data_IF_068125047873
#
_entry.id   IF_068125047873
#
_cell.length_a   1.000
_cell.length_b   1.000
_cell.length_c   1.000
_cell.angle_alpha   90.00
_cell.angle_beta   90.00
_cell.angle_gamma   90.00
#
_symmetry.space_group_name_H-M   'P 1'
#
loop_
_entity.id
_entity.type
_entity.pdbx_description
1 polymer ?
#
# COMPACT_ATOMS: atom_id res chain seq x y z
N UNK A 1 33.10 24.74 -39.21
CA UNK A 1 32.17 23.56 -38.87
C UNK A 1 31.65 23.40 -38.06
N UNK A 2 30.51 23.39 -38.05
CA UNK A 2 29.53 23.36 -37.00
C UNK A 2 28.98 22.26 -37.21
N UNK A 3 28.91 21.35 -35.85
CA UNK A 3 28.25 19.88 -35.82
C UNK A 3 27.20 20.00 -35.03
N UNK A 4 26.37 20.16 -35.68
CA UNK A 4 24.73 20.00 -34.90
C UNK A 4 24.64 18.75 -34.07
N UNK A 5 24.85 18.93 -33.14
CA UNK A 5 23.83 18.10 -32.21
C UNK A 5 22.62 17.99 -31.98
N UNK A 6 22.01 17.27 -33.27
CA UNK A 6 20.40 16.58 -33.14
C UNK A 6 20.11 16.10 -31.87
N UNK A 7 19.67 16.13 -30.62
CA UNK A 7 18.80 15.69 -29.55
C UNK A 7 17.87 15.50 -30.28
N UNK A 8 18.20 13.48 -30.42
CA UNK A 8 16.73 12.73 -30.72
C UNK A 8 15.63 13.16 -29.38
N UNK A 9 14.72 13.61 -29.71
CA UNK A 9 13.36 13.99 -28.69
C UNK A 9 12.84 12.54 -28.91
N UNK A 10 13.41 11.62 -27.81
CA UNK A 10 13.02 10.37 -27.80
C UNK A 10 11.26 10.36 -27.68
N UNK A 11 10.54 9.99 -28.25
CA UNK A 11 9.17 10.50 -28.24
C UNK A 11 8.60 8.52 -27.55
N UNK A 12 8.56 9.19 -26.28
CA UNK A 12 7.94 8.27 -25.29
C UNK A 12 6.89 7.50 -25.85
N UNK A 13 5.69 7.31 -26.77
CA UNK A 13 4.64 6.91 -26.79
C UNK A 13 4.20 6.45 -25.25
N UNK A 14 3.53 7.70 -24.59
CA UNK A 14 2.59 7.10 -23.86
C UNK A 14 1.93 5.93 -24.21
N UNK A 15 2.04 4.65 -23.85
CA UNK A 15 0.59 3.66 -24.07
C UNK A 15 0.31 4.08 -22.81
N UNK A 16 -0.87 4.93 -22.94
CA UNK A 16 -1.99 5.03 -21.80
C UNK A 16 -2.69 3.79 -21.95
N UNK A 17 -2.67 2.89 -21.37
CA UNK A 17 -3.69 1.34 -21.28
C UNK A 17 -4.89 1.78 -20.96
N UNK A 18 -5.34 2.27 -21.77
CA UNK A 18 -7.11 2.38 -21.23
C UNK A 18 -7.76 1.27 -20.65
N UNK A 19 -7.56 1.09 -19.41
CA UNK A 19 -8.28 0.25 -18.49
C UNK A 19 -9.80 0.31 -18.44
N UNK A 20 -9.99 1.08 -19.15
CA UNK A 20 -11.43 1.97 -19.09
C UNK A 20 -11.54 1.15 -19.80
N UNK A 21 -11.64 0.92 -21.09
CA UNK A 21 -11.63 -0.16 -22.31
C UNK A 21 -11.84 -1.39 -22.01
N UNK A 22 -10.96 -1.75 -21.54
CA UNK A 22 -10.86 -3.39 -21.17
C UNK A 22 -11.66 -3.59 -19.76
N UNK A 23 -11.89 -2.49 -18.73
CA UNK A 23 -12.83 -3.09 -17.93
C UNK A 23 -14.10 -3.36 -18.69
N UNK A 24 -14.57 -2.42 -19.35
CA UNK A 24 -15.87 -2.53 -19.64
C UNK A 24 -16.80 -3.56 -20.46
N UNK A 25 -15.72 -4.60 -21.29
CA UNK A 25 -16.06 -5.68 -21.84
C UNK A 25 -16.45 -6.24 -21.28
N UNK A 26 -15.81 -6.32 -19.96
CA UNK A 26 -15.95 -7.48 -19.16
C UNK A 26 -17.14 -7.39 -17.65
N UNK A 27 -18.24 -6.35 -17.85
CA UNK A 27 -19.18 -6.20 -17.19
C UNK A 27 -20.63 -6.61 -17.18
N UNK A 28 -20.47 -7.94 -18.06
CA UNK A 28 -21.70 -8.36 -18.33
C UNK A 28 -21.16 -9.83 -17.86
N UNK A 29 -19.83 -10.05 -17.50
CA UNK A 29 -19.41 -11.47 -17.42
C UNK A 29 -18.48 -11.12 -15.60
N UNK A 30 -18.76 -11.44 -14.41
CA UNK A 30 -18.16 -10.96 -13.21
C UNK A 30 -16.93 -11.75 -13.18
N UNK A 31 -16.91 -13.24 -13.76
CA UNK A 31 -15.80 -14.13 -13.51
C UNK A 31 -14.55 -13.61 -14.15
N UNK A 32 -15.28 -13.48 -16.14
CA UNK A 32 -14.06 -12.94 -16.92
C UNK A 32 -13.56 -11.88 -16.67
N UNK A 33 -14.70 -10.84 -16.01
CA UNK A 33 -13.85 -9.69 -15.31
C UNK A 33 -12.67 -9.39 -13.77
N UNK A 34 -12.97 -10.52 -13.12
CA UNK A 34 -12.07 -10.59 -11.86
C UNK A 34 -10.69 -10.96 -12.58
N UNK A 35 -10.92 -12.62 -13.57
CA UNK A 35 -9.61 -12.94 -13.95
C UNK A 35 -9.08 -11.80 -14.69
N UNK A 36 -9.60 -10.67 -15.99
CA UNK A 36 -8.78 -9.86 -16.82
C UNK A 36 -8.43 -8.76 -15.76
N UNK A 37 -8.76 -8.57 -14.44
CA UNK A 37 -8.26 -7.92 -13.11
C UNK A 37 -6.98 -8.00 -12.81
N UNK A 38 -7.22 -9.53 -12.67
CA UNK A 38 -5.92 -10.39 -11.51
C UNK A 38 -5.05 -10.31 -12.85
N UNK A 39 -4.96 -10.25 -13.90
CA UNK A 39 -4.12 -10.85 -14.83
C UNK A 39 -3.21 -9.47 -15.21
N UNK A 40 -3.78 -8.19 -15.45
CA UNK A 40 -3.50 -7.11 -15.24
C UNK A 40 -2.88 -6.58 -14.52
N UNK A 41 -3.89 -6.71 -13.11
CA UNK A 41 -2.47 -6.10 -11.74
C UNK A 41 -1.41 -7.03 -11.63
N UNK A 42 -1.66 -8.12 -12.37
CA UNK A 42 -0.01 -9.28 -12.14
C UNK A 42 1.02 -8.61 -12.82
N UNK A 43 0.31 -8.08 -13.89
CA UNK A 43 1.45 -7.17 -15.32
C UNK A 43 1.82 -6.06 -14.75
N UNK A 44 1.34 -4.98 -13.93
CA UNK A 44 1.29 -4.32 -13.41
C UNK A 44 2.23 -3.76 -12.20
N UNK A 45 2.45 -4.91 -11.37
CA UNK A 45 3.05 -5.04 -10.29
C UNK A 45 4.60 -5.70 -10.75
N UNK A 46 4.55 -6.65 -11.58
CA UNK A 46 6.01 -6.71 -12.46
C UNK A 46 6.37 -6.21 -12.94
N UNK A 47 6.28 -5.28 -13.71
CA UNK A 47 6.13 -4.09 -14.04
C UNK A 47 6.99 -2.56 -13.36
N UNK A 48 6.49 -2.72 -12.25
CA UNK A 48 6.25 -1.78 -10.86
C UNK A 48 7.68 -2.41 -10.19
N UNK A 49 7.80 -3.76 -10.05
CA UNK A 49 9.07 -3.68 -8.82
C UNK A 49 10.15 -4.32 -10.06
N UNK A 50 9.97 -4.45 -11.77
CA UNK A 50 11.16 -4.09 -12.74
C UNK A 50 11.70 -2.88 -12.73
N UNK A 51 11.28 -1.74 -12.68
CA UNK A 51 11.18 -0.28 -12.95
C UNK A 51 10.34 0.33 -12.12
N UNK A 52 10.78 0.45 -10.50
CA UNK A 52 9.89 0.68 -9.67
C UNK A 52 9.85 3.14 -9.94
N UNK A 53 11.22 3.00 -10.18
CA UNK A 53 11.28 4.64 -11.03
C UNK A 53 10.33 5.25 -11.77
N UNK A 54 9.73 4.56 -12.30
CA UNK A 54 8.95 5.02 -13.70
C UNK A 54 7.38 4.27 -13.50
N UNK A 55 7.45 3.16 -12.84
CA UNK A 55 6.49 2.71 -13.13
C UNK A 55 4.96 2.24 -11.67
N UNK A 56 5.90 2.68 -10.67
CA UNK A 56 5.38 2.95 -9.21
C UNK A 56 3.96 3.68 -9.25
N UNK A 57 4.26 4.83 -9.48
CA UNK A 57 3.44 5.72 -9.56
C UNK A 57 1.89 5.20 -10.32
N UNK A 58 2.36 4.81 -11.87
CA UNK A 58 0.92 4.51 -12.48
C UNK A 58 0.28 2.89 -12.14
N UNK A 59 1.40 2.00 -11.65
CA UNK A 59 0.44 1.01 -10.72
C UNK A 59 0.20 1.33 -9.81
N UNK A 60 0.43 1.51 -8.71
CA UNK A 60 -0.35 2.53 -7.32
C UNK A 60 -1.93 3.18 -7.41
N UNK A 61 -1.96 3.90 -8.67
CA UNK A 61 -2.75 4.36 -8.95
C UNK A 61 -4.13 3.98 -9.75
N UNK A 62 -3.70 2.68 -10.11
CA UNK A 62 -4.74 2.06 -11.02
C UNK A 62 -4.89 1.02 -10.38
N UNK A 63 -3.90 0.02 -9.35
CA UNK A 63 -4.58 -0.88 -8.22
C UNK A 63 -5.33 0.18 -7.37
N UNK A 64 -5.32 1.25 -6.77
CA UNK A 64 -5.74 2.05 -6.01
C UNK A 64 -7.60 2.26 -6.42
N UNK A 65 -7.18 2.51 -7.51
CA UNK A 65 -8.52 2.84 -8.07
C UNK A 65 -9.45 1.38 -8.68
N UNK A 66 -9.25 0.32 -8.31
CA UNK A 66 -9.42 -1.19 -8.15
C UNK A 66 -9.73 -1.25 -6.97
N UNK A 67 -9.04 -0.75 -5.90
CA UNK A 67 -9.43 -0.66 -4.31
C UNK A 67 -10.29 -0.54 -4.34
N UNK A 68 -11.06 0.66 -4.77
CA UNK A 68 -12.54 1.63 -5.19
C UNK A 68 -13.49 0.89 -5.90
N UNK A 69 -13.31 -0.17 -6.50
CA UNK A 69 -14.39 -0.89 -7.59
C UNK A 69 -15.81 -0.87 -6.93
N UNK A 70 -15.97 -0.57 -7.18
CA UNK A 70 -18.14 -0.31 -6.63
C UNK A 70 -18.37 -1.60 -7.70
N UNK A 71 -18.10 -1.94 -8.61
CA UNK A 71 -18.69 -3.22 -9.07
C UNK A 71 -18.52 -4.65 -8.56
N UNK A 72 -17.42 -4.73 -7.61
CA UNK A 72 -17.01 -6.34 -7.45
C UNK A 72 -16.37 -5.99 -6.60
N UNK A 73 -16.92 -6.44 -5.14
CA UNK A 73 -16.17 -6.73 -3.57
C UNK A 73 -15.02 -7.18 -4.07
N UNK A 74 -15.03 -8.52 -5.13
CA UNK A 74 -13.92 -9.78 -4.85
C UNK A 74 -12.94 -8.73 -5.94
N UNK A 75 -12.92 -8.19 -6.92
CA UNK A 75 -11.76 -7.25 -7.71
C UNK A 75 -10.96 -5.96 -6.63
N UNK A 76 -12.01 -5.62 -5.84
CA UNK A 76 -11.26 -4.87 -4.68
C UNK A 76 -10.42 -5.41 -3.29
N UNK A 77 -10.70 -6.96 -3.34
CA UNK A 77 -10.08 -7.62 -2.22
C UNK A 77 -8.82 -7.97 -3.25
N UNK A 78 -9.03 -8.60 -3.92
CA UNK A 78 -7.40 -8.97 -4.42
C UNK A 78 -6.83 -7.56 -5.38
N UNK A 79 -7.17 -6.59 -5.28
CA UNK A 79 -6.42 -5.20 -6.02
C UNK A 79 -5.83 -4.79 -4.05
N UNK A 80 -6.06 -5.14 -3.33
CA UNK A 80 -5.85 -4.76 -1.93
C UNK A 80 -4.68 -5.77 -1.95
N UNK A 81 -4.99 -7.13 -2.21
CA UNK A 81 -4.18 -7.94 -1.85
C UNK A 81 -2.67 -7.80 -2.45
N UNK A 82 -3.03 -7.52 -4.15
CA UNK A 82 -1.76 -7.24 -4.73
C UNK A 82 -0.67 -6.32 -4.36
N UNK A 83 -1.77 -4.76 -4.22
CA UNK A 83 -1.17 -3.88 -3.80
C UNK A 83 -0.25 -4.14 -2.49
N UNK A 84 -0.68 -4.53 -1.45
CA UNK A 84 -0.14 -5.31 -0.66
C UNK A 84 1.25 -6.04 -0.53
N UNK A 85 1.16 -6.79 -1.55
CA UNK A 85 3.18 -7.74 -1.91
C UNK A 85 3.09 -6.66 -2.84
N UNK A 86 3.00 -5.79 -3.75
CA UNK A 86 3.87 -4.63 -4.15
C UNK A 86 4.53 -4.17 -3.51
N UNK A 87 4.05 -3.38 -2.20
CA UNK A 87 4.73 -2.58 -1.41
C UNK A 87 5.88 -3.26 -0.51
N UNK A 88 5.41 -4.80 0.08
CA UNK A 88 6.22 -5.09 0.58
C UNK A 88 7.26 -5.79 -0.04
N UNK A 89 7.31 -5.89 -0.84
CA UNK A 89 8.52 -6.54 -2.03
C UNK A 89 9.38 -5.19 -1.99
N UNK A 90 8.64 -3.75 -2.14
CA UNK A 90 9.55 -2.46 -2.58
C UNK A 90 9.95 -1.84 -1.58
N UNK A 91 9.43 -2.00 -0.44
CA UNK A 91 9.47 -0.99 0.81
C UNK A 91 10.91 -1.48 1.76
N UNK A 92 12.07 -0.39 1.79
CA UNK A 92 13.32 -0.86 2.07
C UNK A 92 12.59 -1.06 3.77
N UNK A 93 13.96 -2.16 4.66
CA UNK A 93 13.28 -2.19 6.21
C UNK A 93 13.72 -1.16 6.69
N UNK A 94 13.86 0.08 6.22
CA UNK A 94 14.18 1.25 6.89
C UNK A 94 13.41 1.94 6.88
N UNK A 95 12.87 3.19 8.18
CA UNK A 95 12.30 4.31 7.43
C UNK A 95 12.37 5.08 6.55
N UNK A 96 11.49 5.23 5.39
CA UNK A 96 11.78 6.31 4.55
C UNK A 96 11.57 7.87 5.04
N UNK A 97 12.41 8.42 4.69
CA UNK A 97 11.94 10.08 4.49
C UNK A 97 11.17 10.63 3.48
N UNK A 98 10.23 11.56 3.89
CA UNK A 98 9.49 12.36 3.74
C UNK A 98 9.94 13.69 3.49
N UNK A 99 9.77 14.05 1.79
CA UNK A 99 10.57 15.71 2.05
C UNK A 99 9.16 16.78 2.79
N UNK A 100 9.66 17.36 3.37
CA UNK A 100 8.94 18.67 4.28
C UNK A 100 9.42 19.73 2.83
N UNK A 101 7.77 20.13 2.05
CA UNK A 101 8.06 21.48 1.34
C UNK A 101 8.48 22.32 1.60
N UNK A 102 8.39 22.58 2.65
CA UNK A 102 8.33 23.98 3.32
C UNK A 102 10.21 23.84 3.76
N UNK A 103 11.06 23.29 3.57
CA UNK A 103 12.43 23.01 4.12
C UNK A 103 12.79 22.60 2.36
N UNK A 104 13.85 23.96 1.87
CA UNK A 104 14.49 23.74 1.30
C UNK A 104 15.86 22.20 1.23
N UNK A 105 15.46 21.24 1.51
CA UNK A 105 15.86 19.94 1.85
C UNK A 105 16.83 19.26 0.32
N UNK A 106 16.30 19.87 -0.96
CA UNK A 106 16.84 19.00 -1.76
C UNK A 106 17.86 20.20 -2.28
N UNK A 107 17.96 21.76 -1.89
CA UNK A 107 19.17 22.22 -2.09
C UNK A 107 20.70 21.92 -1.73
N UNK A 108 21.46 22.39 -2.52
CA UNK A 108 22.53 21.60 -2.47
C UNK A 108 22.98 19.98 -3.01
N UNK A 109 22.37 19.27 -2.79
CA UNK A 109 22.45 18.02 -3.30
C UNK A 109 22.19 17.90 -4.52
N UNK A 110 23.43 17.13 -4.75
CA UNK A 110 23.58 16.19 -6.64
C UNK A 110 22.11 16.11 -6.90
N UNK A 111 22.17 16.07 -8.51
CA UNK A 111 20.97 15.43 -9.37
C UNK A 111 20.52 14.13 -8.86
N UNK A 112 21.63 13.24 -8.86
CA UNK A 112 21.34 11.70 -8.33
C UNK A 112 20.92 11.67 -6.90
N UNK A 113 20.89 12.46 -6.03
CA UNK A 113 20.48 12.50 -4.67
C UNK A 113 19.31 12.78 -4.63
N UNK A 114 19.08 14.13 -5.47
CA UNK A 114 17.88 14.73 -5.08
C UNK A 114 16.84 13.62 -6.30
N UNK A 115 17.31 12.86 -7.64
CA UNK A 115 16.18 11.83 -7.50
C UNK A 115 15.96 11.30 -6.64
N UNK A 116 17.07 10.52 -6.30
CA UNK A 116 16.65 9.16 -5.05
C UNK A 116 15.30 9.97 -4.35
N UNK A 117 15.85 11.35 -3.71
CA UNK A 117 14.79 10.79 -2.43
C UNK A 117 13.22 12.06 -2.67
N UNK A 118 13.57 12.32 -4.21
CA UNK A 118 11.86 12.18 -4.72
C UNK A 118 11.38 11.10 -5.28
N UNK A 119 11.94 9.21 -5.46
CA UNK A 119 11.46 8.33 -5.43
C UNK A 119 11.20 7.51 -4.24
N UNK A 120 11.74 8.18 -3.36
CA UNK A 120 11.65 7.74 -1.68
C UNK A 120 10.69 8.41 -1.23
N UNK A 121 10.01 9.79 -1.35
CA UNK A 121 9.21 10.53 -0.82
C UNK A 121 7.87 9.79 -1.66
N UNK A 122 8.17 9.84 -3.27
CA UNK A 122 6.90 9.36 -3.92
C UNK A 122 6.39 7.84 -3.11
N UNK A 123 7.24 6.82 -3.06
CA UNK A 123 7.06 6.10 -2.72
C UNK A 123 6.28 5.90 -0.93
N UNK A 124 6.55 6.72 -0.06
CA UNK A 124 7.01 6.82 1.29
C UNK A 124 4.92 7.73 1.17
N UNK A 125 4.56 8.50 0.39
CA UNK A 125 3.23 8.76 -0.10
C UNK A 125 1.94 7.91 -0.19
N UNK A 126 2.99 7.39 -1.24
CA UNK A 126 1.74 5.80 -2.02
C UNK A 126 1.27 5.04 -0.86
N UNK A 127 2.31 4.66 -0.05
CA UNK A 127 2.45 3.83 1.32
C UNK A 127 1.56 4.23 1.74
N UNK A 128 1.44 5.71 2.73
CA UNK A 128 0.68 6.53 3.22
C UNK A 128 -0.69 6.54 2.65
N UNK A 129 -0.81 7.12 1.49
CA UNK A 129 -2.12 7.13 0.90
C UNK A 129 -3.11 5.27 1.31
N UNK A 130 -2.61 4.75 0.98
CA UNK A 130 -2.48 2.83 0.73
C UNK A 130 -3.03 2.37 2.68
N UNK A 131 -1.98 2.67 3.03
CA UNK A 131 -2.55 2.64 5.27
C UNK A 131 -3.62 3.70 4.70
N UNK A 132 -3.97 4.74 4.51
CA UNK A 132 -4.97 5.52 4.81
C UNK A 132 -6.36 4.57 4.72
N UNK A 133 -6.61 3.81 3.53
CA UNK A 133 -7.65 3.01 2.82
C UNK A 133 -7.60 1.71 3.44
N UNK A 134 -6.43 1.18 4.14
CA UNK A 134 -6.79 -0.32 4.78
C UNK A 134 -7.35 0.42 5.70
N UNK A 135 -6.64 1.54 6.87
CA UNK A 135 -7.07 1.96 8.30
C UNK A 135 -8.46 2.08 7.80
N UNK A 136 -8.63 2.81 7.32
CA UNK A 136 -10.63 3.24 7.30
C UNK A 136 -11.08 2.44 6.91
N UNK A 137 -11.06 0.84 6.03
CA UNK A 137 -11.73 0.15 5.65
C UNK A 137 -11.80 -1.40 6.97
N UNK A 138 -10.70 -1.01 8.08
CA UNK A 138 -10.40 -2.01 8.60
C UNK A 138 -11.38 -1.77 9.61
N UNK A 139 -11.87 -0.30 10.26
CA UNK A 139 -13.10 0.58 10.84
C UNK A 139 -14.07 0.31 10.65
N UNK A 140 -14.68 -0.36 9.56
CA UNK A 140 -16.17 -0.21 8.90
C UNK A 140 -16.51 -1.45 9.72
N UNK A 141 -17.53 -1.37 10.00
CA UNK A 141 -18.30 -2.33 10.80
C UNK A 141 -18.63 -3.84 9.51
N UNK A 142 -19.31 -4.93 10.01
CA UNK A 142 -19.24 -5.99 8.86
C UNK A 142 -20.42 -5.68 8.02
N UNK A 143 -21.38 -5.04 8.50
CA UNK A 143 -22.56 -4.55 7.76
C UNK A 143 -22.57 -3.12 6.97
N UNK A 144 -21.21 -2.74 6.31
CA UNK A 144 -21.04 -1.40 5.46
C UNK A 144 -21.03 -1.79 4.25
N UNK A 145 -22.17 -1.42 3.45
CA UNK A 145 -22.49 -1.69 2.23
C UNK A 145 -21.57 -0.77 1.40
N UNK A 146 -20.38 -0.07 2.04
CA UNK A 146 -19.64 0.67 1.14
C UNK A 146 -18.73 -0.25 0.09
N UNK A 147 -18.36 0.08 -1.17
CA UNK A 147 -17.68 -0.16 -2.19
C UNK A 147 -16.03 -0.34 -0.91
N UNK A 148 -15.54 -1.41 -1.56
CA UNK A 148 -14.07 -1.46 -1.46
C UNK A 148 -14.10 -2.62 -0.67
N UNK A 149 -12.99 -3.12 -0.23
CA UNK A 149 -12.15 -4.20 0.61
C UNK A 149 -12.92 -4.51 1.83
N UNK A 150 -13.05 -5.57 1.96
CA UNK A 150 -14.17 -5.96 3.33
C UNK A 150 -12.78 -5.38 4.34
N UNK A 151 -13.44 -5.26 5.80
CA UNK A 151 -12.59 -5.14 6.67
C UNK A 151 -11.74 -5.78 7.15
N UNK A 152 -12.36 -7.63 6.79
CA UNK A 152 -11.19 -8.82 7.40
C UNK A 152 -9.86 -8.50 6.71
N UNK A 153 -10.21 -8.19 4.85
CA UNK A 153 -9.03 -8.29 3.93
C UNK A 153 -8.20 -6.97 4.44
N UNK A 154 -8.64 -5.73 5.14
CA UNK A 154 -7.87 -4.57 4.80
C UNK A 154 -7.42 -5.01 6.73
N UNK A 155 -7.85 -5.54 7.18
CA UNK A 155 -7.27 -5.56 8.89
C UNK A 155 -6.01 -7.08 8.37
N UNK A 156 -6.13 -8.34 7.46
CA UNK A 156 -5.25 -9.12 6.89
C UNK A 156 -3.80 -8.05 6.55
N UNK A 157 -4.44 -7.40 5.50
CA UNK A 157 -3.03 -6.56 4.76
C UNK A 157 -2.18 -5.68 5.96
N UNK A 158 -3.08 -4.98 6.95
CA UNK A 158 -2.28 -4.32 7.74
C UNK A 158 -0.99 -5.25 9.02
N UNK A 159 -2.05 -6.34 9.39
CA UNK A 159 -0.88 -7.48 9.82
C UNK A 159 0.28 -7.91 9.16
N UNK A 160 -0.18 -8.22 7.99
CA UNK A 160 1.20 -8.47 6.77
C UNK A 160 2.36 -7.20 6.84
N UNK A 161 1.88 -6.01 6.93
CA UNK A 161 2.82 -4.69 7.02
C UNK A 161 3.54 -4.65 8.41
N UNK A 162 2.72 -5.28 9.25
CA UNK A 162 3.44 -5.19 10.54
C UNK A 162 4.47 -6.15 10.98
N UNK A 163 4.30 -7.58 10.17
CA UNK A 163 5.07 -8.58 10.50
C UNK A 163 6.24 -8.66 9.55
N UNK A 164 5.86 -8.13 8.34
CA UNK A 164 7.10 -7.99 7.31
C UNK A 164 7.83 -6.91 7.47
N UNK A 165 7.34 -5.64 7.89
CA UNK A 165 8.19 -4.28 7.48
C UNK A 165 7.52 -3.32 9.09
N UNK A 166 8.31 -4.69 10.38
CA UNK A 166 7.87 -3.88 11.56
C UNK A 166 8.60 -2.15 11.95
N UNK A 167 9.63 -2.28 11.27
CA UNK A 167 10.52 -0.82 11.50
C UNK A 167 10.24 -0.17 10.23
N UNK A 168 9.02 0.19 9.52
CA UNK A 168 8.39 0.62 8.56
C UNK A 168 7.98 2.28 9.17
N UNK A 169 7.57 2.80 8.27
CA UNK A 169 6.80 4.49 8.53
C UNK A 169 5.48 3.62 8.88
N UNK A 170 4.66 4.57 9.91
CA UNK A 170 3.78 4.42 10.18
C UNK A 170 3.36 3.21 11.38
N UNK A 171 4.48 2.69 11.77
CA UNK A 171 3.95 1.00 12.57
C UNK A 171 3.08 1.77 13.66
N UNK A 172 3.08 2.69 14.23
CA UNK A 172 2.26 3.24 15.21
C UNK A 172 0.78 3.52 14.67
N UNK A 173 0.65 3.95 13.65
CA UNK A 173 -0.71 3.80 13.21
C UNK A 173 -1.44 2.67 12.33
N UNK A 174 -0.77 1.94 12.13
CA UNK A 174 -0.91 0.18 11.77
C UNK A 174 -1.19 -0.39 13.08
N UNK A 175 -0.87 -0.47 14.06
CA UNK A 175 -0.94 -1.27 15.33
C UNK A 175 -1.82 -0.49 15.83
N UNK A 176 -2.39 0.86 16.06
CA UNK A 176 -3.76 1.07 16.37
C UNK A 176 -5.20 0.99 15.78
N UNK A 177 -4.63 0.41 13.96
CA UNK A 177 -5.79 0.19 13.66
C UNK A 177 -6.20 -1.38 14.12
N UNK A 178 -5.10 -1.88 13.86
CA UNK A 178 -5.19 -3.69 14.30
C UNK A 178 -6.09 -3.72 15.35
N UNK A 179 -5.18 -3.24 16.89
CA UNK A 179 -5.43 -3.60 17.51
C UNK A 179 -7.05 -2.81 17.65
N UNK A 180 -7.48 -1.77 17.18
CA UNK A 180 -8.72 -1.21 17.73
C UNK A 180 -9.57 -1.93 16.55
N UNK A 181 -9.71 -2.68 15.54
CA UNK A 181 -10.39 -3.53 14.29
C UNK A 181 -10.48 -5.15 15.40
N UNK A 182 -9.54 -5.52 16.23
CA UNK A 182 -9.80 -7.26 17.00
C UNK A 182 -10.22 -6.32 18.01
N UNK A 183 -10.69 -5.81 18.21
CA UNK A 183 -11.83 -5.73 19.28
C UNK A 183 -13.19 -5.09 18.62
N UNK A 184 -13.42 -4.61 18.20
CA UNK A 184 -14.67 -4.00 17.34
C UNK A 184 -15.28 -5.39 16.14
N UNK A 185 -14.08 -6.04 15.85
CA UNK A 185 -14.52 -7.25 14.00
C UNK A 185 -15.24 -7.98 15.19
N UNK A 186 -16.57 -8.63 14.47
CA UNK A 186 -16.88 -9.75 14.41
C UNK A 186 -16.41 -11.21 13.97
N UNK A 187 -15.09 -10.86 13.13
CA UNK A 187 -14.42 -11.58 12.59
C UNK A 187 -13.41 -12.40 13.65
N UNK A 188 -13.81 -13.44 14.48
CA UNK A 188 -12.45 -14.26 15.16
C UNK A 188 -11.14 -14.20 14.63
N UNK A 189 -11.06 -14.34 13.32
CA UNK A 189 -9.63 -14.69 12.61
C UNK A 189 -9.17 -13.72 12.46
N UNK A 190 -9.04 -12.56 12.50
CA UNK A 190 -8.52 -10.93 12.90
C UNK A 190 -7.71 -11.04 13.92
N UNK A 191 -8.79 -11.21 15.25
CA UNK A 191 -7.99 -11.18 16.43
C UNK A 191 -6.99 -12.69 16.75
N UNK A 192 -7.12 -13.23 15.94
CA UNK A 192 -6.14 -14.31 16.19
C UNK A 192 -4.92 -13.99 15.52
N UNK A 193 -5.09 -13.54 14.22
CA UNK A 193 -3.75 -13.51 13.39
C UNK A 193 -3.10 -12.30 14.10
N UNK A 194 -3.95 -11.27 14.41
CA UNK A 194 -3.28 -9.99 15.20
C UNK A 194 -2.21 -10.83 16.37
N UNK A 195 -3.18 -11.30 17.18
CA UNK A 195 -2.00 -12.14 18.65
C UNK A 195 -1.22 -12.69 18.13
N UNK A 196 -1.24 -13.55 16.99
CA UNK A 196 -0.08 -14.49 16.67
C UNK A 196 1.21 -13.17 16.07
N UNK A 197 0.71 -12.01 15.40
CA UNK A 197 1.60 -11.35 14.94
C UNK A 197 2.16 -10.65 15.82
N UNK A 198 1.44 -10.25 17.45
CA UNK A 198 2.01 -9.31 18.35
C UNK A 198 3.02 -10.30 18.98
N UNK A 199 2.48 -11.25 19.26
CA UNK A 199 3.28 -12.85 20.12
C UNK A 199 4.89 -12.86 19.08
N UNK A 200 5.06 -12.63 18.14
CA UNK A 200 5.95 -12.96 17.26
C UNK A 200 7.26 -11.82 16.98
N UNK A 201 6.36 -10.63 16.76
CA UNK A 201 7.42 -9.55 17.10
C UNK A 201 7.58 -9.11 18.48
N UNK A 202 6.96 -8.97 19.81
CA UNK A 202 7.41 -8.84 21.34
C UNK A 202 8.61 -9.96 21.36
N UNK A 203 8.78 -11.47 20.39
CA UNK A 203 9.92 -12.37 20.94
C UNK A 203 10.73 -11.59 20.16
N UNK A 204 10.50 -11.03 19.16
CA UNK A 204 11.98 -10.84 18.14
C UNK A 204 12.31 -9.56 18.64
N UNK A 205 11.74 -8.48 19.86
CA UNK A 205 11.68 -7.61 20.24
C UNK A 205 13.13 -7.67 21.70
N UNK A 206 14.19 -7.49 20.98
CA UNK A 206 15.79 -7.74 21.92
C UNK A 206 15.80 -6.16 22.77
N UNK A 207 14.85 -5.15 22.55
CA UNK A 207 14.88 -4.17 23.20
C UNK A 207 13.76 -3.57 24.01
N UNK A 208 12.92 -4.28 23.53
CA UNK A 208 11.44 -4.14 24.50
C UNK A 208 10.53 -3.14 23.64
N UNK A 209 11.17 -1.82 22.98
CA UNK A 209 10.75 -0.54 22.16
C UNK A 209 9.07 -0.66 21.78
N UNK A 210 9.19 -2.28 20.50
CA UNK A 210 7.98 -2.73 20.38
C UNK A 210 6.86 -3.19 21.29
N UNK A 211 7.34 -3.90 22.21
CA UNK A 211 6.88 -4.51 23.18
C UNK A 211 5.86 -3.90 24.03
N UNK A 212 6.80 -2.57 24.56
CA UNK A 212 6.06 -1.79 24.98
C UNK A 212 5.07 -0.45 24.51
N UNK A 213 4.98 -0.55 23.16
CA UNK A 213 4.58 0.42 22.22
C UNK A 213 3.30 -0.43 22.62
N UNK A 214 2.67 -1.65 21.76
CA UNK A 214 1.90 -2.33 21.69
C UNK A 214 1.41 -2.38 22.93
N UNK A 215 1.78 -2.49 24.56
CA UNK A 215 1.03 -2.82 25.34
C UNK A 215 0.34 -1.59 26.05
N UNK A 216 1.05 -0.15 25.61
CA UNK A 216 0.74 0.90 25.57
C UNK A 216 -0.47 1.54 25.30
N UNK A 217 -0.72 1.14 23.73
CA UNK A 217 -1.89 1.21 23.27
C UNK A 217 -3.25 0.46 23.31
N UNK A 218 -3.04 -1.27 23.51
CA UNK A 218 -3.59 -2.34 24.36
C UNK A 218 -4.47 -1.03 25.64
N UNK A 219 -3.62 -0.89 26.33
CA UNK A 219 -3.42 -0.11 27.82
C UNK A 219 -4.89 1.30 27.36
N UNK A 220 -4.28 1.92 26.72
CA UNK A 220 -5.05 2.96 26.07
C UNK A 220 -6.61 2.76 25.50
N UNK A 221 -6.59 1.78 24.80
CA UNK A 221 -8.48 1.19 24.32
C UNK A 221 -9.02 0.93 25.83
N UNK A 222 -8.34 -0.20 26.39
CA UNK A 222 -9.00 -0.62 27.83
C UNK A 222 -9.60 0.60 28.67
N UNK A 223 -9.01 1.69 28.76
CA UNK A 223 -9.59 2.60 29.66
C UNK A 223 -10.52 3.98 28.93
N UNK A 224 -11.00 3.48 27.48
CA UNK A 224 -12.28 3.67 27.11
C UNK A 224 -13.44 3.03 26.63
#
# INVERSE_FOLDING_TARGET
VDVDDEASDDQREDENVDFTFSAKKYLADPSGRRLACRQFMAELCQKAIEQPETRMKDAAKLIKTLCDDPHSKEVAQDACASMTLLLLDILPDYRLREINADKNELEGLSDKVKKQRKEEDLLCKTYKSFLRLLTKNAKKGANSIVSGPSPSVSGKCLIQFLSKKPNSNYRGEILRAIISSSFTSSDVTIAEEASKAFSEICRGDENGDHTLEILQLMAELVKK
#
